data_IF_473444586102
#
_entry.id   IF_473444586102
#
_cell.length_a   1.000
_cell.length_b   1.000
_cell.length_c   1.000
_cell.angle_alpha   90.00
_cell.angle_beta   90.00
_cell.angle_gamma   90.00
#
_symmetry.space_group_name_H-M   'P 1'
#
loop_
_entity.id
_entity.type
_entity.pdbx_description
1 polymer ?
#
# COMPACT_ATOMS: atom_id res chain seq x y z
N UNK A 1 -16.38 -5.89 -7.70
CA UNK A 1 -16.51 -7.29 -7.16
C UNK A 1 -16.62 -7.02 -5.70
N UNK A 2 -16.96 -8.05 -4.38
CA UNK A 2 -17.49 -7.99 -3.25
C UNK A 2 -16.39 -8.96 -2.42
N UNK A 3 -15.99 -8.15 -1.48
CA UNK A 3 -15.37 -9.26 -0.13
C UNK A 3 -15.82 -10.62 -0.17
N UNK A 4 -14.93 -11.82 -0.17
CA UNK A 4 -15.16 -12.88 -0.46
C UNK A 4 -14.88 -13.30 1.16
N UNK A 5 -16.17 -13.36 2.04
CA UNK A 5 -15.46 -13.82 3.07
C UNK A 5 -14.78 -15.68 3.38
N UNK A 6 -14.93 -16.37 2.87
CA UNK A 6 -14.62 -17.55 2.60
C UNK A 6 -13.18 -17.70 2.28
N UNK A 7 -12.29 -16.41 1.70
CA UNK A 7 -11.11 -16.37 1.54
C UNK A 7 -10.24 -17.11 2.83
N UNK A 8 -9.51 -17.41 2.95
CA UNK A 8 -7.91 -17.81 3.70
C UNK A 8 -7.65 -16.50 4.56
N UNK A 9 -7.10 -15.27 3.60
CA UNK A 9 -6.51 -13.98 4.19
C UNK A 9 -6.68 -12.96 4.01
N UNK A 10 -6.98 -11.84 4.49
CA UNK A 10 -6.67 -10.27 3.78
C UNK A 10 -5.42 -10.47 2.92
N UNK A 11 -5.19 -10.07 1.91
CA UNK A 11 -3.90 -9.40 1.11
C UNK A 11 -3.78 -7.84 1.27
N UNK A 12 -2.97 -7.52 1.78
CA UNK A 12 -1.87 -6.12 1.74
C UNK A 12 -0.93 -6.42 0.23
N UNK A 13 -1.28 -5.80 -0.59
CA UNK A 13 0.02 -5.42 -1.53
C UNK A 13 0.43 -4.58 -1.80
N UNK A 14 1.65 -4.33 -0.98
CA UNK A 14 2.50 -2.79 -0.49
C UNK A 14 3.19 -2.99 -1.96
N UNK A 15 2.96 -1.39 -2.37
CA UNK A 15 3.67 -1.13 -3.98
C UNK A 15 4.40 0.39 -3.98
N UNK A 16 3.90 0.80 -2.89
CA UNK A 16 4.01 2.17 -3.29
C UNK A 16 4.84 2.83 -1.21
N UNK A 17 4.13 3.13 -0.68
CA UNK A 17 4.30 2.97 0.96
C UNK A 17 4.49 1.97 1.52
N UNK A 18 6.05 1.31 1.07
CA UNK A 18 6.92 0.80 1.57
C UNK A 18 7.72 1.11 2.84
N UNK A 19 6.65 1.02 3.92
CA UNK A 19 6.70 0.69 5.01
C UNK A 19 6.04 0.73 6.31
N UNK A 20 5.96 0.36 7.64
CA UNK A 20 5.09 -0.35 8.12
C UNK A 20 4.44 0.55 9.47
N UNK A 21 5.18 2.26 10.03
CA UNK A 21 4.76 3.03 10.43
C UNK A 21 3.99 4.14 9.67
N UNK A 22 2.54 5.06 9.87
CA UNK A 22 2.33 5.94 8.96
C UNK A 22 1.70 5.39 7.77
N UNK A 23 0.98 4.13 7.32
CA UNK A 23 0.84 3.62 6.62
C UNK A 23 -0.38 3.40 6.60
N UNK A 24 -1.47 3.96 5.89
CA UNK A 24 -3.14 3.97 6.10
C UNK A 24 -3.70 2.73 5.21
N UNK A 25 -2.78 2.06 4.26
CA UNK A 25 -3.40 0.59 3.61
C UNK A 25 -2.81 -0.39 4.48
N UNK A 26 -2.01 -0.17 5.44
CA UNK A 26 -1.45 -1.03 6.13
C UNK A 26 -2.41 -1.10 7.45
N UNK A 27 -3.18 0.04 7.92
CA UNK A 27 -3.88 0.16 9.24
C UNK A 27 -5.37 -0.25 8.23
N UNK A 28 -5.74 0.04 7.12
CA UNK A 28 -7.16 -0.47 6.32
C UNK A 28 -7.07 -1.92 6.67
N UNK A 29 -5.64 -2.61 6.08
CA UNK A 29 -5.75 -4.02 5.59
C UNK A 29 -5.77 -4.80 7.22
N UNK A 30 -5.03 -4.17 8.53
CA UNK A 30 -5.38 -4.86 9.76
C UNK A 30 -6.91 -4.50 10.19
N UNK A 31 -7.72 -3.40 10.02
CA UNK A 31 -8.85 -3.32 10.25
C UNK A 31 -9.74 -4.12 9.63
N UNK A 32 -9.96 -4.56 8.79
CA UNK A 32 -10.58 -5.67 7.54
C UNK A 32 -10.43 -6.83 7.88
N UNK A 33 -9.06 -7.34 7.96
CA UNK A 33 -8.13 -8.34 8.47
C UNK A 33 -9.08 -9.30 9.93
N UNK A 34 -9.36 -8.16 11.23
CA UNK A 34 -9.97 -7.98 12.34
C UNK A 34 -11.39 -8.16 12.10
N UNK A 35 -12.03 -7.16 11.25
CA UNK A 35 -12.99 -7.57 11.27
C UNK A 35 -13.76 -8.91 10.17
N UNK A 36 -13.12 -9.57 9.84
CA UNK A 36 -13.35 -11.01 8.86
C UNK A 36 -13.01 -12.30 9.80
N UNK A 37 -12.03 -11.81 11.04
CA UNK A 37 -11.35 -12.58 11.74
C UNK A 37 -10.40 -13.68 11.02
N UNK A 38 -9.56 -12.98 10.07
CA UNK A 38 -8.46 -13.44 8.98
C UNK A 38 -7.53 -13.03 9.24
N UNK A 39 -6.02 -13.72 9.32
CA UNK A 39 -5.12 -13.32 8.87
C UNK A 39 -4.81 -12.39 8.42
N UNK A 40 -4.11 -11.55 8.09
CA UNK A 40 -3.33 -10.57 7.35
C UNK A 40 -1.96 -10.89 7.12
N UNK A 41 -2.00 -11.01 5.24
CA UNK A 41 -0.61 -11.62 4.48
C UNK A 41 -0.21 -10.19 3.53
N UNK A 42 0.89 -9.55 3.97
CA UNK A 42 1.42 -8.52 3.59
C UNK A 42 2.15 -9.02 2.02
N UNK A 43 2.45 -8.35 1.04
CA UNK A 43 3.86 -8.95 0.22
C UNK A 43 4.00 -7.49 -0.57
N UNK A 44 5.45 -7.51 -0.59
CA UNK A 44 6.07 -6.25 -0.97
C UNK A 44 6.97 -6.93 -2.20
N UNK A 45 7.19 -6.48 -3.37
CA UNK A 45 7.82 -6.66 -4.90
C UNK A 45 8.09 -6.01 -5.20
N UNK A 46 9.58 -6.56 -5.70
CA UNK A 46 10.85 -6.14 -6.52
C UNK A 46 10.58 -6.41 -7.72
N UNK A 47 10.64 -5.64 -9.09
CA UNK A 47 10.84 -6.48 -10.40
C UNK A 47 11.84 -5.81 -11.21
N UNK A 48 12.67 -6.28 -11.88
CA UNK A 48 13.72 -5.66 -12.13
C UNK A 48 13.44 -5.30 -14.01
N UNK A 49 11.92 -5.29 -13.92
CA UNK A 49 11.60 -5.04 -15.82
C UNK A 49 11.63 -3.41 -15.75
N UNK A 50 11.92 -3.05 -15.08
CA UNK A 50 11.50 -1.33 -14.74
C UNK A 50 12.55 -0.68 -15.50
N UNK A 51 12.82 -0.01 -16.74
CA UNK A 51 13.93 0.64 -17.24
C UNK A 51 14.97 1.51 -16.35
N UNK A 52 14.82 2.23 -14.92
CA UNK A 52 15.13 2.74 -14.13
C UNK A 52 15.57 1.56 -12.60
N UNK A 53 15.36 0.40 -13.04
CA UNK A 53 15.80 -0.43 -11.91
C UNK A 53 17.74 -0.67 -12.26
N UNK A 54 18.09 0.34 -11.44
CA UNK A 54 19.61 0.24 -11.30
C UNK A 54 20.12 -0.74 -10.21
N UNK A 55 20.92 -1.50 -9.92
CA UNK A 55 21.46 -2.23 -9.07
C UNK A 55 21.63 -0.80 -7.54
N UNK A 56 21.64 0.15 -7.78
CA UNK A 56 21.25 1.10 -6.70
C UNK A 56 20.11 1.21 -5.84
N UNK A 57 19.11 1.64 -6.70
CA UNK A 57 17.77 1.53 -6.63
C UNK A 57 17.03 -0.22 -5.92
N UNK A 58 17.75 -0.78 -6.83
CA UNK A 58 17.41 -2.45 -5.87
C UNK A 58 17.75 -2.88 -4.92
N UNK A 59 18.96 -2.34 -4.46
CA UNK A 59 19.56 -2.49 -3.02
C UNK A 59 19.00 -1.50 -2.34
N UNK A 60 18.77 -0.35 -2.59
CA UNK A 60 18.18 0.34 -1.11
C UNK A 60 16.83 -0.25 -1.17
N UNK A 61 16.09 -0.49 -2.03
CA UNK A 61 14.70 -1.15 -1.62
C UNK A 61 14.75 -2.50 -0.89
N UNK A 62 15.53 -3.32 -1.48
CA UNK A 62 15.78 -4.34 -0.85
C UNK A 62 16.97 -4.34 0.81
N UNK A 63 17.49 -3.28 1.10
CA UNK A 63 17.27 -3.35 2.70
C UNK A 63 16.00 -2.58 3.30
N UNK A 64 15.12 -1.76 2.58
CA UNK A 64 14.15 -1.47 3.56
C UNK A 64 13.03 -2.88 3.77
N UNK A 65 13.19 -3.77 2.82
CA UNK A 65 12.50 -5.10 2.83
C UNK A 65 12.92 -6.17 3.68
N UNK A 66 14.50 -5.66 4.29
CA UNK A 66 14.82 -6.08 5.28
C UNK A 66 14.40 -6.06 6.57
N UNK A 67 14.45 -4.49 6.74
CA UNK A 67 14.22 -3.84 7.45
C UNK A 67 12.38 -4.06 7.76
N UNK A 68 11.85 -4.10 7.30
CA UNK A 68 10.49 -4.60 7.30
C UNK A 68 10.01 -5.81 7.77
N UNK A 69 10.76 -6.74 7.10
CA UNK A 69 10.60 -8.43 7.62
C UNK A 69 10.55 -8.52 9.19
N UNK A 70 11.75 -7.81 9.66
CA UNK A 70 12.06 -7.68 11.24
C UNK A 70 10.86 -7.40 11.63
N UNK A 71 10.38 -5.96 11.32
CA UNK A 71 9.06 -5.16 12.40
C UNK A 71 7.84 -5.98 11.89
N UNK A 72 7.76 -6.42 10.62
CA UNK A 72 6.36 -7.46 10.64
C UNK A 72 6.69 -9.04 11.51
N UNK A 73 7.82 -9.60 11.66
CA UNK A 73 7.59 -10.78 12.38
C UNK A 73 7.51 -10.25 13.94
N UNK A 74 8.06 -9.14 14.30
CA UNK A 74 7.48 -8.61 15.73
C UNK A 74 6.33 -8.52 16.16
N UNK A 75 5.41 -7.69 15.14
CA UNK A 75 4.53 -7.32 15.26
C UNK A 75 3.39 -8.92 14.62
N UNK A 76 3.62 -10.09 14.66
CA UNK A 76 3.10 -11.19 14.16
C UNK A 76 2.26 -11.44 12.76
N UNK A 77 2.86 -10.62 11.93
CA UNK A 77 1.98 -10.00 10.68
C UNK A 77 3.40 -11.24 9.70
N UNK A 78 2.50 -12.31 8.98
CA UNK A 78 3.15 -12.70 7.75
C UNK A 78 3.63 -11.66 7.29
N UNK A 79 4.72 -11.20 6.72
CA UNK A 79 4.55 -9.93 5.41
C UNK A 79 5.98 -11.41 4.48
N UNK A 80 5.69 -11.21 3.09
CA UNK A 80 6.71 -11.84 2.26
C UNK A 80 7.52 -10.90 1.02
N UNK A 81 8.73 -10.72 1.24
CA UNK A 81 9.47 -10.06 0.49
C UNK A 81 9.68 -10.65 -0.55
N UNK A 82 8.96 -10.67 -1.78
CA UNK A 82 9.48 -11.26 -3.28
C UNK A 82 10.21 -10.50 -4.19
N UNK A 83 11.42 -10.68 -4.58
CA UNK A 83 12.36 -10.19 -5.84
C UNK A 83 12.11 -10.86 -6.77
N UNK A 84 11.84 -10.56 -8.18
CA UNK A 84 11.61 -11.12 -9.56
C UNK A 84 13.35 -11.29 -9.73
N UNK A 85 13.32 -12.64 -9.98
CA UNK A 85 15.00 -13.00 -10.22
C UNK A 85 15.22 -12.98 -11.99
N UNK A 86 14.25 -13.25 -12.54
CA UNK A 86 14.13 -13.31 -13.97
C UNK A 86 12.58 -12.70 -14.40
N UNK A 87 13.06 -11.98 -15.54
CA UNK A 87 11.69 -11.57 -16.78
C UNK A 87 10.53 -12.86 -16.49
N UNK A 88 9.49 -12.35 -16.25
CA UNK A 88 7.78 -13.13 -16.03
C UNK A 88 8.09 -14.37 -14.17
N UNK A 89 8.82 -14.27 -13.67
CA UNK A 89 8.80 -14.92 -12.35
C UNK A 89 7.81 -14.32 -11.15
N UNK A 90 7.39 -13.62 -11.95
CA UNK A 90 6.13 -12.98 -10.94
C UNK A 90 4.78 -13.30 -11.50
N UNK A 91 4.79 -13.90 -12.72
CA UNK A 91 3.34 -13.72 -13.77
C UNK A 91 2.35 -14.60 -13.28
N UNK A 92 0.86 -13.78 -12.83
CA UNK A 92 0.31 -15.15 -12.60
C UNK A 92 0.17 -15.08 -10.68
N UNK A 93 1.32 -14.48 -10.26
CA UNK A 93 1.59 -14.90 -8.63
C UNK A 93 0.04 -14.10 -7.98
N UNK A 94 -0.42 -12.24 -8.48
CA UNK A 94 -1.33 -11.99 -8.00
C UNK A 94 -2.95 -12.71 -7.94
N UNK A 95 -2.96 -12.77 -9.24
CA UNK A 95 -4.03 -14.22 -9.41
C UNK A 95 -4.14 -15.21 -8.76
N UNK A 96 -2.92 -15.83 -8.48
CA UNK A 96 -2.98 -16.87 -7.16
C UNK A 96 -3.14 -16.75 -6.06
N UNK A 97 -2.73 -15.22 -5.46
CA UNK A 97 -3.15 -15.24 -4.06
C UNK A 97 -4.31 -14.09 -4.30
N UNK A 98 -4.63 -13.54 -5.42
CA UNK A 98 -6.32 -13.36 -4.93
C UNK A 98 -7.86 -14.31 -5.04
N UNK A 99 -7.09 -15.51 -5.76
CA UNK A 99 -7.81 -16.47 -5.77
C UNK A 99 -8.24 -17.14 -4.40
N UNK A 100 -7.72 -16.86 -3.47
CA UNK A 100 -7.55 -17.44 -2.05
C UNK A 100 -7.46 -16.09 -1.01
N UNK A 101 -7.93 -14.72 -1.49
CA UNK A 101 -8.03 -14.21 -1.04
C UNK A 101 -9.42 -14.10 -0.33
N UNK A 102 -9.73 -13.12 1.03
CA UNK A 102 -10.90 -12.38 0.78
C UNK A 102 -10.81 -11.47 0.28
N UNK A 103 -10.20 -9.66 0.39
CA UNK A 103 -9.95 -8.72 -0.25
C UNK A 103 -8.48 -8.68 -0.35
N UNK A 104 -8.10 -7.71 -1.51
CA UNK A 104 -6.77 -6.77 -1.06
C UNK A 104 -7.08 -5.44 -1.23
N UNK A 105 -6.22 -4.94 -0.75
CA UNK A 105 -5.63 -3.62 -0.11
C UNK A 105 -4.52 -3.18 -1.34
N UNK A 106 -4.46 -2.01 -1.42
CA UNK A 106 -3.60 -1.58 -2.16
C UNK A 106 -3.17 -0.25 -2.34
N UNK A 107 -2.18 -0.05 -2.16
CA UNK A 107 -1.62 1.84 -2.18
C UNK A 107 -2.13 2.24 -3.30
N UNK A 108 -3.12 3.58 -3.39
CA UNK A 108 -3.27 4.52 -3.77
C UNK A 108 -2.02 5.55 -4.25
N UNK A 109 -1.67 5.89 -5.71
CA UNK A 109 -0.65 6.67 -5.99
C UNK A 109 -0.60 7.24 -7.08
N UNK A 110 -0.31 8.42 -6.99
CA UNK A 110 -1.25 9.50 -8.03
C UNK A 110 -0.20 9.44 -9.76
N UNK A 111 0.66 8.67 -9.33
CA UNK A 111 1.51 8.62 -10.79
C UNK A 111 1.04 7.61 -11.74
N UNK A 112 1.34 7.83 -13.29
CA UNK A 112 1.11 7.11 -14.25
C UNK A 112 1.42 5.27 -14.10
N UNK A 113 2.43 4.99 -13.88
CA UNK A 113 2.83 3.82 -13.27
C UNK A 113 2.36 3.18 -12.37
N UNK A 114 2.21 3.71 -10.91
CA UNK A 114 1.67 2.73 -10.36
C UNK A 114 -0.17 2.54 -10.38
N UNK A 115 -0.83 3.76 -11.31
CA UNK A 115 -2.04 3.52 -11.47
C UNK A 115 -2.38 2.48 -12.70
N UNK A 116 -1.37 2.52 -13.61
CA UNK A 116 -1.44 1.14 -14.45
C UNK A 116 -1.72 0.23 -13.76
N UNK A 117 -0.52 -0.44 -12.88
CA UNK A 117 -0.39 -1.32 -12.47
C UNK A 117 -1.63 -1.83 -11.30
N UNK A 118 -2.11 -0.99 -10.70
CA UNK A 118 -3.29 -1.04 -9.93
C UNK A 118 -4.24 -1.66 -11.32
N UNK A 119 -4.91 -0.49 -12.39
CA UNK A 119 -5.94 -0.73 -12.71
C UNK A 119 -5.61 -2.82 -13.78
N UNK A 120 -4.62 -2.96 -14.38
CA UNK A 120 -4.61 -4.23 -14.57
C UNK A 120 -4.44 -4.73 -13.55
N UNK A 121 -4.07 -4.99 -12.14
CA UNK A 121 -4.43 -5.95 -11.39
C UNK A 121 -5.65 -5.97 -10.79
N UNK A 122 -6.34 -5.17 -10.68
CA UNK A 122 -8.22 -4.86 -10.79
C UNK A 122 -8.94 -5.58 -11.34
N UNK A 123 -8.52 -5.75 -12.80
CA UNK A 123 -9.03 -6.77 -14.22
C UNK A 123 -8.70 -7.97 -13.41
N UNK A 124 -7.67 -8.61 -13.07
CA UNK A 124 -7.23 -9.47 -13.22
C UNK A 124 -7.53 -10.17 -11.67
N UNK A 125 -7.91 -9.60 -10.82
CA UNK A 125 -8.60 -10.04 -9.55
C UNK A 125 -9.80 -10.33 -9.62
N UNK A 126 -9.74 -12.22 -8.28
CA UNK A 126 -11.02 -12.66 -8.36
C UNK A 126 -12.16 -11.23 -7.19
N UNK A 127 -11.30 -10.80 -6.43
CA UNK A 127 -11.68 -10.13 -4.77
C UNK A 127 -12.00 -8.97 -5.59
N UNK A 128 -12.54 -7.94 -4.86
CA UNK A 128 -12.59 -6.92 -4.56
C UNK A 128 -11.24 -6.75 -3.93
N UNK A 129 -10.71 -5.49 -5.24
CA UNK A 129 -9.54 -4.37 -4.31
C UNK A 129 -9.77 -2.95 -3.70
N UNK A 130 -9.43 -2.37 -3.09
CA UNK A 130 -9.65 -1.84 -2.55
C UNK A 130 -8.15 -0.03 -2.47
N UNK A 131 -8.20 0.77 -3.08
CA UNK A 131 -7.08 1.08 -3.02
C UNK A 131 -7.13 2.16 -2.02
N UNK A 132 -6.21 2.51 -0.99
CA UNK A 132 -5.83 3.46 -0.49
C UNK A 132 -4.57 4.70 -0.13
N UNK A 133 -4.99 5.64 0.17
CA UNK A 133 -3.95 7.07 0.10
C UNK A 133 -3.34 7.13 1.24
N UNK A 134 -2.03 6.87 1.39
CA UNK A 134 -1.12 6.84 1.97
C UNK A 134 -0.03 7.90 1.71
N UNK A 135 -0.11 8.92 1.04
CA UNK A 135 0.68 9.66 0.46
C UNK A 135 1.14 10.97 1.16
N UNK A 136 0.24 11.46 2.18
CA UNK A 136 0.28 12.61 2.90
C UNK A 136 -0.44 13.05 3.87
N UNK A 137 -0.45 14.05 4.14
CA UNK A 137 -1.53 14.11 5.66
C UNK A 137 -3.03 14.16 5.32
N UNK A 138 -3.14 15.22 3.87
CA UNK A 138 -4.59 15.45 3.31
C UNK A 138 -4.27 14.31 2.78
N UNK A 139 -5.66 13.39 2.45
CA UNK A 139 -6.01 12.69 1.66
C UNK A 139 -5.99 13.37 -0.48
N UNK A 140 -5.63 12.10 -1.17
CA UNK A 140 -5.60 13.32 -2.60
C UNK A 140 -6.59 13.64 -2.79
N UNK A 141 -7.77 12.93 -2.62
CA UNK A 141 -9.07 13.34 -2.94
C UNK A 141 -9.59 14.64 -2.04
N UNK A 142 -9.01 15.00 -1.10
CA UNK A 142 -9.79 15.90 -0.66
C UNK A 142 -9.83 17.57 -1.06
N UNK A 143 -9.13 17.33 -2.21
CA UNK A 143 -8.79 18.69 -3.04
C UNK A 143 -10.30 18.46 -4.08
N UNK A 144 -11.47 19.02 -4.05
CA UNK A 144 -12.46 19.00 -4.83
C UNK A 144 -12.27 19.38 -6.40
N UNK A 145 -11.62 20.27 -6.41
CA UNK A 145 -10.73 20.90 -7.79
C UNK A 145 -9.48 21.28 -8.32
N UNK A 146 -8.96 21.32 -9.21
CA UNK A 146 -7.34 21.63 -8.96
C UNK A 146 -7.42 23.30 -8.91
N UNK A 147 -6.04 23.28 -8.15
CA UNK A 147 -6.07 24.76 -7.96
C UNK A 147 -4.85 25.24 -8.86
N UNK A 148 -5.17 26.63 -9.66
CA UNK A 148 -4.55 27.05 -10.55
C UNK A 148 -2.83 27.93 -10.30
N UNK A 149 -3.26 28.18 -8.98
CA UNK A 149 -1.69 28.51 -8.35
C UNK A 149 -1.19 27.89 -6.52
N UNK A 150 -0.35 27.68 -6.76
CA UNK A 150 0.43 27.18 -5.11
C UNK A 150 -0.19 27.72 -4.56
N UNK A 151 -0.40 29.07 -4.52
CA UNK A 151 -1.21 30.36 -3.39
C UNK A 151 -2.61 29.81 -2.82
N UNK A 152 -3.35 29.41 -3.89
CA UNK A 152 -4.94 29.37 -3.64
C UNK A 152 -5.23 27.64 -3.08
N UNK A 153 -3.77 26.79 -3.63
CA UNK A 153 -4.01 25.11 -3.03
C UNK A 153 -3.44 25.29 -1.63
N UNK A 154 -2.00 26.18 -1.03
CA UNK A 154 -2.19 26.31 0.03
C UNK A 154 -2.71 26.98 1.04
N UNK A 155 -3.76 28.13 0.70
CA UNK A 155 -5.14 28.26 1.19
C UNK A 155 -5.81 27.37 1.98
N UNK A 156 -6.18 26.48 0.87
CA UNK A 156 -7.21 25.52 0.87
C UNK A 156 -6.28 24.20 1.89
N UNK A 157 -5.23 23.82 1.79
CA UNK A 157 -4.55 22.74 2.88
C UNK A 157 -4.63 23.32 4.17
N UNK A 158 -4.10 24.35 4.39
CA UNK A 158 -4.38 25.70 5.87
C UNK A 158 -5.77 25.11 6.54
N UNK A 159 -6.44 25.26 5.44
CA UNK A 159 -7.99 25.61 6.05
C UNK A 159 -8.28 24.14 6.62
N UNK A 160 -7.71 23.32 6.26
CA UNK A 160 -8.03 21.82 6.50
C UNK A 160 -7.05 20.76 7.12
N UNK A 161 -5.78 21.71 7.57
CA UNK A 161 -4.60 20.51 7.58
C UNK A 161 -5.25 20.28 9.50
N UNK A 162 -5.34 21.17 10.06
CA UNK A 162 -5.65 21.23 11.74
C UNK A 162 -6.73 19.98 11.80
N UNK A 163 -7.87 19.59 10.97
CA UNK A 163 -9.05 18.69 11.25
C UNK A 163 -8.06 17.45 10.72
N UNK A 164 -7.33 17.29 9.82
CA UNK A 164 -6.32 15.83 9.20
C UNK A 164 -5.43 15.73 10.34
N UNK A 165 -4.64 16.13 11.00
CA UNK A 165 -3.71 16.58 12.21
C UNK A 165 -3.72 15.79 13.39
N UNK A 166 -5.53 15.89 13.55
CA UNK A 166 -6.19 15.21 15.08
C UNK A 166 -6.33 13.84 14.22
N UNK A 167 -6.16 13.34 13.50
CA UNK A 167 -6.50 11.99 12.84
C UNK A 167 -5.26 11.14 12.81
N UNK A 168 -4.19 12.01 12.40
CA UNK A 168 -3.03 11.04 12.38
C UNK A 168 -2.73 10.65 13.40
N UNK A 169 -1.89 9.27 13.91
CA UNK A 169 -1.52 8.84 14.67
C UNK A 169 -0.17 9.56 15.69
N UNK A 170 -0.03 9.80 16.74
CA UNK A 170 0.56 10.87 18.10
C UNK A 170 1.65 10.24 17.37
N UNK A 171 2.52 11.59 17.12
CA UNK A 171 4.30 11.48 16.51
C UNK A 171 4.87 10.93 17.48
N UNK A 172 6.13 9.69 17.18
CA UNK A 172 6.90 9.18 18.23
C UNK A 172 7.65 10.48 19.08
N UNK A 173 7.45 11.45 19.35
CA UNK A 173 8.20 12.70 19.83
C UNK A 173 6.45 12.93 20.91
N UNK A 174 6.01 12.13 20.71
CA UNK A 174 4.44 12.56 21.56
C UNK A 174 4.43 11.45 23.10
N UNK A 175 5.68 10.57 22.48
CA UNK A 175 5.55 9.32 23.94
C UNK A 175 6.80 9.51 24.87
N UNK A 176 7.04 10.86 24.92
CA UNK A 176 8.29 11.28 25.88
C UNK A 176 8.00 11.82 26.92
#
# INVERSE_FOLDING_TARGET
>A
KQIRSSGEFVLYWMTSTRRYHYNAALERAIDLSISLNKPLLVIECISVRHEWSSERVLSFVAQGMVDNLSIFEDQGITYIPWIETHIDSGDGMLRKLSSKACSIIIDDYPTYLPRWVMDRASLSSEVSMEAVDSNGILPMNYADKAHKTAYSFRKHVQRSLHSCLLYTSPSPRDDI
#
